data_IF_239027531380
#
_entry.id   IF_239027531380
#
_cell.length_a   1.000
_cell.length_b   1.000
_cell.length_c   1.000
_cell.angle_alpha   90.00
_cell.angle_beta   90.00
_cell.angle_gamma   90.00
#
_symmetry.space_group_name_H-M   'P 1'
#
loop_
_entity.id
_entity.type
_entity.pdbx_description
1 polymer ?
#
# COMPACT_ATOMS: atom_id res chain seq x y z
N UNK A 1 -40.74 4.96 6.04
CA UNK A 1 -39.36 5.06 6.75
C UNK A 1 -39.31 3.78 5.47
N UNK A 2 -38.38 4.05 4.53
CA UNK A 2 -37.74 2.93 3.40
C UNK A 2 -36.81 2.16 4.01
N UNK A 3 -36.60 1.26 4.20
CA UNK A 3 -35.38 -0.23 5.01
C UNK A 3 -34.28 -0.09 3.98
N UNK A 4 -34.81 0.25 2.41
CA UNK A 4 -33.19 -0.06 1.40
C UNK A 4 -32.56 1.16 1.90
N UNK A 5 -32.78 2.72 2.23
CA UNK A 5 -32.28 3.67 2.75
C UNK A 5 -31.34 3.63 3.12
N UNK A 6 -31.51 2.76 4.54
CA UNK A 6 -30.24 2.40 5.87
C UNK A 6 -29.11 1.39 5.35
N UNK A 7 -29.70 0.30 4.41
CA UNK A 7 -28.43 -0.58 4.06
C UNK A 7 -27.66 0.63 3.05
N UNK A 8 -27.98 0.95 2.44
CA UNK A 8 -27.45 1.77 1.59
C UNK A 8 -26.37 2.29 2.01
N UNK A 9 -26.48 3.39 3.24
CA UNK A 9 -26.19 4.47 4.30
C UNK A 9 -25.10 3.36 4.65
N UNK A 10 -25.27 2.47 5.45
CA UNK A 10 -23.92 1.39 5.92
C UNK A 10 -23.20 0.69 5.14
N UNK A 11 -23.36 0.33 3.86
CA UNK A 11 -22.50 0.22 2.77
C UNK A 11 -21.71 1.24 2.70
N UNK A 12 -21.71 2.23 2.20
CA UNK A 12 -21.31 3.79 2.02
C UNK A 12 -20.16 3.63 3.27
N UNK A 13 -20.66 3.60 4.87
CA UNK A 13 -19.88 4.05 5.46
C UNK A 13 -18.81 2.79 5.50
N UNK A 14 -19.02 1.38 5.18
CA UNK A 14 -18.14 0.01 4.97
C UNK A 14 -17.04 0.58 4.38
N UNK A 15 -17.81 1.02 2.74
CA UNK A 15 -16.31 1.21 1.71
C UNK A 15 -15.70 2.52 2.00
N UNK A 16 -16.25 3.36 3.02
CA UNK A 16 -14.98 4.88 3.28
C UNK A 16 -13.93 4.37 4.38
N UNK A 17 -14.69 3.41 4.89
CA UNK A 17 -13.93 2.79 6.05
C UNK A 17 -12.84 2.29 5.55
N UNK A 18 -13.08 1.19 4.59
CA UNK A 18 -11.37 0.46 4.56
C UNK A 18 -10.81 1.42 3.82
N UNK A 19 -10.89 2.66 3.09
CA UNK A 19 -9.78 3.47 2.76
C UNK A 19 -9.22 3.79 3.74
N UNK A 20 -9.19 4.36 4.94
CA UNK A 20 -8.83 4.85 5.54
C UNK A 20 -8.31 3.72 6.40
N UNK A 21 -8.30 2.93 7.18
CA UNK A 21 -8.07 1.65 7.40
C UNK A 21 -6.44 1.40 6.88
N UNK A 22 -6.30 1.44 5.31
CA UNK A 22 -5.04 1.37 5.04
C UNK A 22 -4.60 2.16 4.96
N UNK A 23 -3.24 2.78 6.17
CA UNK A 23 -2.43 3.78 6.25
C UNK A 23 -1.80 3.93 4.68
N UNK A 24 -1.88 5.06 3.74
CA UNK A 24 -1.50 4.99 2.45
C UNK A 24 -0.63 5.73 2.56
N UNK A 25 0.95 4.15 2.41
CA UNK A 25 2.39 4.67 2.35
C UNK A 25 2.68 5.31 0.85
N UNK A 26 2.76 6.39 0.33
CA UNK A 26 2.99 7.13 -0.83
C UNK A 26 3.84 6.30 -1.24
N UNK A 27 3.96 5.21 -2.49
CA UNK A 27 5.61 4.81 -2.75
C UNK A 27 6.19 5.68 -3.74
N UNK A 28 5.56 6.47 -4.45
CA UNK A 28 6.00 7.38 -5.39
C UNK A 28 7.26 7.99 -4.53
N UNK A 29 6.45 8.45 -3.17
CA UNK A 29 7.57 9.72 -2.43
C UNK A 29 8.91 8.83 -2.16
N UNK A 30 8.10 7.35 -1.55
CA UNK A 30 8.98 6.51 -0.99
C UNK A 30 10.24 6.20 -1.83
N UNK A 31 9.65 5.73 -3.11
CA UNK A 31 10.94 5.46 -4.19
C UNK A 31 11.52 6.77 -4.70
N UNK A 32 11.10 8.25 -4.46
CA UNK A 32 11.56 9.16 -4.93
C UNK A 32 13.39 9.47 -4.86
N UNK A 33 13.59 8.73 -4.11
CA UNK A 33 15.34 9.28 -3.46
C UNK A 33 15.37 8.41 -3.73
N UNK A 34 16.37 8.39 -5.01
CA UNK A 34 17.69 7.40 -5.19
C UNK A 34 18.93 7.59 -4.51
N UNK A 35 18.87 8.23 -3.74
CA UNK A 35 20.51 7.93 -2.50
C UNK A 35 20.08 7.34 -1.38
N UNK A 36 19.80 6.12 -1.12
CA UNK A 36 19.94 5.69 0.10
C UNK A 36 20.74 4.45 0.19
N UNK A 37 21.51 3.96 1.22
CA UNK A 37 22.22 2.90 1.48
C UNK A 37 21.06 1.62 1.80
N UNK A 38 21.40 0.61 1.80
CA UNK A 38 20.25 0.07 1.42
C UNK A 38 20.15 -0.89 2.82
N UNK A 39 19.64 -0.05 3.87
CA UNK A 39 19.07 -0.76 4.88
C UNK A 39 18.23 -1.81 4.96
N UNK A 40 18.34 -2.94 5.45
CA UNK A 40 17.88 -3.86 5.89
C UNK A 40 16.50 -3.42 6.92
N UNK A 41 15.64 -3.75 5.81
CA UNK A 41 14.36 -3.10 5.97
C UNK A 41 12.94 -4.36 5.60
N UNK A 42 12.49 -5.00 6.32
CA UNK A 42 11.43 -6.08 5.41
C UNK A 42 10.06 -5.06 4.39
N UNK A 43 9.59 -5.05 3.56
CA UNK A 43 8.70 -4.26 2.85
C UNK A 43 7.84 -5.31 2.32
N UNK A 44 6.64 -5.37 2.85
CA UNK A 44 4.92 -6.12 2.10
C UNK A 44 4.32 -5.12 1.10
N UNK A 45 4.63 -5.88 -0.46
CA UNK A 45 4.27 -5.32 -1.51
C UNK A 45 2.97 -5.67 -1.74
N UNK A 46 2.20 -5.08 -2.67
CA UNK A 46 0.75 -5.06 -2.77
C UNK A 46 0.44 -6.44 -3.59
N UNK A 47 1.48 -7.38 -4.77
CA UNK A 47 1.56 -8.46 -4.65
C UNK A 47 1.77 -9.42 -3.63
N UNK A 48 1.62 -9.13 -2.33
CA UNK A 48 1.94 -10.40 -1.13
C UNK A 48 3.71 -10.39 -1.44
N UNK A 49 4.40 -10.32 -1.92
CA UNK A 49 5.93 -10.42 -1.87
C UNK A 49 6.66 -9.87 -0.68
N UNK A 50 7.29 -10.39 0.20
CA UNK A 50 8.50 -9.30 1.09
C UNK A 50 9.34 -8.99 0.45
N UNK A 51 10.03 -8.21 0.27
CA UNK A 51 11.19 -6.98 -0.09
C UNK A 51 12.54 -7.29 1.06
N UNK A 52 13.46 -7.37 1.08
CA UNK A 52 14.31 -7.56 1.91
C UNK A 52 15.18 -6.03 2.48
N UNK A 53 14.80 -5.14 1.51
CA UNK A 53 15.44 -3.78 1.49
C UNK A 53 14.84 -3.26 0.86
N UNK A 54 14.82 -1.52 0.87
CA UNK A 54 13.98 -0.47 0.12
C UNK A 54 14.69 -0.73 -1.14
N UNK A 55 16.00 -0.88 -1.44
CA UNK A 55 16.02 -0.87 -3.22
C UNK A 55 15.50 -1.93 -3.77
N UNK A 56 15.11 -2.94 -3.27
CA UNK A 56 14.79 -4.25 -4.26
C UNK A 56 13.40 -4.27 -4.33
N UNK A 57 12.65 -3.41 -3.23
CA UNK A 57 11.59 -3.13 -3.29
C UNK A 57 11.15 -1.69 -4.19
N UNK A 58 12.17 -1.07 -4.20
CA UNK A 58 11.70 0.02 -5.14
C UNK A 58 11.94 -0.20 -6.60
N UNK A 59 13.16 -0.97 -6.66
CA UNK A 59 13.15 -1.49 -8.36
C UNK A 59 12.44 -2.40 -8.57
N UNK A 60 11.80 -3.17 -8.09
CA UNK A 60 9.92 -3.91 -8.34
C UNK A 60 9.29 -3.04 -9.04
N UNK A 61 9.00 -1.77 -7.76
CA UNK A 61 8.00 -0.63 -8.04
C UNK A 61 8.58 -0.29 -9.58
N UNK A 62 9.61 0.16 -10.07
CA UNK A 62 10.30 0.94 -11.24
C UNK A 62 9.78 -0.10 -12.67
N UNK A 63 9.89 -1.81 -11.81
CA UNK A 63 9.77 -2.20 -12.95
C UNK A 63 8.29 -3.04 -13.50
N UNK A 64 7.74 -2.50 -12.57
CA UNK A 64 6.24 -2.96 -12.36
C UNK A 64 5.21 -1.66 -13.26
N UNK A 65 5.85 -1.10 -13.44
CA UNK A 65 5.70 0.35 -14.26
C UNK A 65 4.92 1.55 -13.16
N UNK A 66 5.56 1.28 -12.04
CA UNK A 66 4.82 2.43 -10.68
C UNK A 66 3.69 1.66 -10.46
N UNK A 67 3.38 0.58 -10.79
CA UNK A 67 2.08 -0.04 -10.16
C UNK A 67 1.82 -1.03 -8.79
N UNK A 68 3.22 -1.63 -8.60
CA UNK A 68 3.48 -1.91 -7.15
C UNK A 68 3.04 -0.90 -5.87
N UNK A 69 2.87 -1.51 -4.87
CA UNK A 69 2.33 -0.53 -3.67
C UNK A 69 2.95 -1.17 -2.35
N UNK A 70 3.62 -0.25 -1.59
CA UNK A 70 3.90 -0.41 -0.42
C UNK A 70 2.85 -0.72 0.56
N UNK A 71 2.27 -1.83 1.36
CA UNK A 71 1.39 -2.02 2.24
C UNK A 71 1.96 -1.96 3.33
N UNK A 72 2.72 -2.69 3.98
CA UNK A 72 3.47 -2.24 5.19
C UNK A 72 4.38 -2.61 5.16
N UNK A 73 5.63 -2.18 6.12
CA UNK A 73 6.83 -2.56 6.27
C UNK A 73 6.81 -4.05 7.08
N UNK A 74 7.97 -4.57 6.97
CA UNK A 74 7.10 -6.40 7.79
C UNK A 74 7.32 -6.98 6.79
N UNK A 75 7.64 -7.99 6.76
CA UNK A 75 6.89 -9.37 6.23
C UNK A 75 5.49 -9.79 5.79
N UNK A 76 5.03 -9.84 4.14
CA UNK A 76 3.68 -10.21 4.09
C UNK A 76 3.49 -11.32 4.85
#
# INVERSE_FOLDING_TARGET
>A
MKPGSFLLLTLLLFSLYSDIAAGRINTANYCGAYVRPAVYRLHCGSDGRTYANEWDFCEAYLRSGRKLRLRHFGRC
#
